data_IF_566566679409
#
_entry.id   IF_566566679409
#
_cell.length_a   1.000
_cell.length_b   1.000
_cell.length_c   1.000
_cell.angle_alpha   90.00
_cell.angle_beta   90.00
_cell.angle_gamma   90.00
#
_symmetry.space_group_name_H-M   'P 1'
#
loop_
_entity.id
_entity.type
_entity.pdbx_description
1 polymer ?
#
# COMPACT_ATOMS: atom_id res chain seq x y z
N UNK A 1 16.63 -17.34 13.47
CA UNK A 1 16.53 -16.57 12.42
C UNK A 1 15.66 -16.77 11.09
N UNK A 2 15.19 -17.97 11.45
CA UNK A 2 13.90 -18.38 9.99
C UNK A 2 12.59 -17.29 10.95
N UNK A 3 12.25 -17.12 11.56
CA UNK A 3 11.12 -16.38 12.48
C UNK A 3 10.98 -14.70 11.77
N UNK A 4 12.29 -14.05 11.41
CA UNK A 4 12.32 -12.86 10.74
C UNK A 4 12.24 -12.78 9.50
N UNK A 5 13.08 -13.59 8.80
CA UNK A 5 13.03 -13.38 7.42
C UNK A 5 11.30 -13.77 6.60
N UNK A 6 11.16 -14.67 7.22
CA UNK A 6 9.58 -14.78 6.86
C UNK A 6 8.89 -13.66 7.17
N UNK A 7 8.68 -12.45 8.44
CA UNK A 7 8.16 -11.49 8.28
C UNK A 7 8.44 -10.90 7.38
N UNK A 8 9.84 -10.14 7.28
CA UNK A 8 10.27 -9.47 6.37
C UNK A 8 9.81 -9.52 4.79
N UNK A 9 9.98 -11.07 4.42
CA UNK A 9 9.39 -11.51 2.75
C UNK A 9 7.86 -11.21 3.52
N UNK A 10 6.80 -11.52 4.85
CA UNK A 10 5.80 -10.83 5.04
C UNK A 10 5.46 -10.04 4.22
N UNK A 11 5.98 -8.86 4.91
CA UNK A 11 5.70 -7.75 5.06
C UNK A 11 5.55 -7.02 3.72
N UNK A 12 6.98 -7.26 2.62
CA UNK A 12 7.13 -6.82 1.67
C UNK A 12 6.31 -7.35 0.61
N UNK A 13 5.20 -8.60 1.31
CA UNK A 13 3.96 -9.21 0.15
C UNK A 13 2.96 -8.12 0.31
N UNK A 14 2.86 -7.90 1.57
CA UNK A 14 1.52 -7.32 2.10
C UNK A 14 1.74 -6.03 0.92
N UNK A 15 2.98 -5.22 1.52
CA UNK A 15 2.87 -3.75 0.93
C UNK A 15 2.75 -3.99 -0.86
N UNK A 16 3.46 -5.10 -1.81
CA UNK A 16 2.69 -5.22 -3.26
C UNK A 16 1.38 -5.43 -3.19
N UNK A 17 1.09 -6.09 -2.50
CA UNK A 17 -0.76 -6.68 -2.57
C UNK A 17 -1.44 -5.70 -2.02
N UNK A 18 -1.21 -4.72 -1.48
CA UNK A 18 -1.86 -3.23 -0.98
C UNK A 18 -1.65 -2.34 -1.93
N UNK A 19 -0.44 -2.32 -2.80
CA UNK A 19 -0.26 -1.41 -3.96
C UNK A 19 -1.22 -1.95 -5.27
N UNK A 20 -1.15 -3.07 -5.52
CA UNK A 20 -1.93 -3.80 -6.26
C UNK A 20 -2.88 -3.60 -5.80
N UNK A 21 -4.01 -3.88 -5.27
CA UNK A 21 -4.88 -3.48 -4.88
C UNK A 21 -5.70 -2.09 -5.27
N UNK A 22 -4.66 -1.02 -4.67
CA UNK A 22 -4.91 0.75 -4.86
C UNK A 22 -5.15 0.90 -6.41
N UNK A 23 -4.40 0.44 -6.68
CA UNK A 23 -4.25 0.83 -8.64
C UNK A 23 -5.51 -0.11 -9.33
N UNK A 24 -5.86 -1.20 -9.08
CA UNK A 24 -6.72 -1.92 -9.51
C UNK A 24 -8.35 -0.75 -9.00
N UNK A 25 -8.11 -0.38 -7.46
CA UNK A 25 -9.28 0.40 -7.37
C UNK A 25 -9.11 1.91 -8.07
N UNK A 26 -8.12 2.30 -8.49
CA UNK A 26 -8.12 3.52 -9.15
C UNK A 26 -8.66 3.42 -10.62
N UNK A 27 -8.19 1.78 -11.09
CA UNK A 27 -8.88 1.58 -12.73
C UNK A 27 -10.51 1.67 -12.63
N UNK A 28 -10.87 1.16 -11.52
CA UNK A 28 -12.42 0.42 -11.73
C UNK A 28 -13.07 2.15 -11.07
N UNK A 29 -12.12 3.31 -10.16
CA UNK A 29 -12.66 4.47 -10.10
C UNK A 29 -12.62 5.16 -11.03
N UNK A 30 -12.07 5.17 -12.16
CA UNK A 30 -11.74 5.65 -13.41
C UNK A 30 -13.21 5.47 -14.47
N UNK A 31 -12.94 3.96 -14.56
CA UNK A 31 -14.01 3.67 -15.24
C UNK A 31 -15.68 3.97 -15.11
N UNK A 32 -15.59 3.50 -13.94
CA UNK A 32 -16.86 4.41 -13.13
C UNK A 32 -17.06 5.63 -13.52
N UNK A 33 -16.20 6.69 -13.35
CA UNK A 33 -16.62 7.93 -13.61
C UNK A 33 -16.74 8.31 -15.10
N UNK A 34 -15.90 7.44 -16.17
CA UNK A 34 -16.09 7.49 -17.64
C UNK A 34 -17.27 7.53 -17.70
N UNK A 35 -17.92 5.70 -16.93
CA UNK A 35 -19.45 5.49 -16.87
C UNK A 35 -20.25 6.27 -17.00
N UNK A 36 -20.29 6.83 -15.70
CA UNK A 36 -21.34 7.81 -15.15
C UNK A 36 -21.38 9.68 -15.95
N UNK A 37 -20.07 9.88 -15.81
CA UNK A 37 -20.08 11.45 -16.23
C UNK A 37 -20.67 11.45 -18.31
N UNK A 38 -20.81 10.18 -18.57
CA UNK A 38 -21.65 10.40 -20.17
C UNK A 38 -21.53 11.70 -20.67
N UNK A 39 -20.36 12.05 -21.79
CA UNK A 39 -20.37 13.47 -22.74
C UNK A 39 -20.31 14.41 -22.01
N UNK A 40 -20.64 15.28 -23.16
CA UNK A 40 -20.89 16.89 -23.09
C UNK A 40 -22.52 17.16 -22.36
N UNK A 41 -23.59 15.74 -21.93
CA UNK A 41 -24.90 16.29 -21.50
C UNK A 41 -24.67 15.32 -20.52
N UNK A 42 -25.16 15.94 -19.30
CA UNK A 42 -25.41 14.81 -17.89
C UNK A 42 -26.25 14.05 -18.67
N UNK A 43 -26.48 12.78 -18.50
CA UNK A 43 -27.17 11.37 -18.79
C UNK A 43 -28.24 11.88 -18.07
N UNK A 44 -28.57 12.16 -16.84
CA UNK A 44 -29.24 12.61 -16.04
C UNK A 44 -30.15 13.79 -16.10
N UNK A 45 -30.52 14.62 -17.12
CA UNK A 45 -30.76 15.95 -18.11
C UNK A 45 -30.18 16.82 -17.34
N UNK A 46 -31.14 17.64 -17.88
CA UNK A 46 -31.24 19.50 -17.21
C UNK A 46 -31.93 19.32 -16.62
N UNK A 47 -31.35 20.87 -14.92
CA UNK A 47 -32.55 21.06 -13.76
C UNK A 47 -31.55 20.42 -12.64
N UNK A 48 -32.38 20.43 -11.75
CA UNK A 48 -31.57 19.96 -9.97
C UNK A 48 -31.21 18.47 -9.85
N UNK A 49 -32.18 17.28 -10.88
CA UNK A 49 -31.46 16.18 -10.55
C UNK A 49 -30.36 16.03 -11.32
N UNK A 50 -29.63 16.44 -12.31
CA UNK A 50 -28.32 16.89 -13.09
C UNK A 50 -27.30 16.94 -12.45
N UNK A 51 -27.64 18.56 -11.15
CA UNK A 51 -26.88 19.09 -10.23
C UNK A 51 -26.71 17.75 -9.02
N UNK A 52 -27.30 17.18 -8.63
CA UNK A 52 -27.52 16.19 -7.53
C UNK A 52 -26.32 15.19 -7.91
N UNK A 53 -26.98 14.62 -9.66
CA UNK A 53 -25.48 13.65 -9.94
C UNK A 53 -24.86 14.17 -9.89
N UNK A 54 -24.15 15.15 -10.66
CA UNK A 54 -22.69 15.67 -10.93
C UNK A 54 -22.40 15.70 -9.20
N UNK A 55 -22.92 16.02 -8.25
CA UNK A 55 -22.56 16.15 -7.05
C UNK A 55 -22.27 15.29 -6.33
N UNK A 56 -22.83 14.00 -6.66
CA UNK A 56 -22.45 12.67 -6.38
C UNK A 56 -21.21 12.06 -7.08
N UNK A 57 -21.18 12.59 -8.10
CA UNK A 57 -19.93 11.54 -9.16
C UNK A 57 -18.62 12.41 -8.35
N UNK A 58 -19.03 13.95 -8.16
CA UNK A 58 -18.21 14.84 -7.48
C UNK A 58 -17.25 13.85 -6.21
N UNK A 59 -18.39 13.84 -5.13
CA UNK A 59 -18.06 13.00 -4.04
C UNK A 59 -17.39 12.05 -3.83
N UNK A 60 -17.89 10.59 -4.98
CA UNK A 60 -17.47 9.41 -4.94
C UNK A 60 -16.02 9.36 -6.02
N UNK A 61 -15.59 10.53 -6.73
CA UNK A 61 -14.37 10.73 -6.92
C UNK A 61 -13.43 11.37 -5.88
N UNK A 62 -13.69 12.15 -5.23
CA UNK A 62 -13.23 12.52 -4.14
C UNK A 62 -12.88 11.13 -2.93
N UNK A 63 -14.18 10.02 -2.81
CA UNK A 63 -13.74 9.45 -2.11
C UNK A 63 -12.77 8.19 -2.81
N UNK A 64 -12.96 7.95 -3.94
CA UNK A 64 -11.73 7.15 -4.61
C UNK A 64 -10.37 7.75 -4.45
N UNK A 65 -10.07 8.80 -4.82
CA UNK A 65 -9.16 9.44 -4.60
C UNK A 65 -8.52 9.41 -3.31
N UNK A 66 -8.93 9.80 -2.32
CA UNK A 66 -9.12 9.86 -0.71
C UNK A 66 -8.57 7.96 -0.21
N UNK A 67 -9.52 7.34 -0.57
CA UNK A 67 -8.98 5.58 -0.51
C UNK A 67 -7.36 5.29 -1.09
N UNK A 68 -7.41 5.72 -2.55
CA UNK A 68 -6.27 5.24 -2.98
C UNK A 68 -4.59 6.21 -2.61
N UNK A 69 -5.17 7.21 -2.13
CA UNK A 69 -4.27 7.74 -1.21
C UNK A 69 -3.56 6.91 0.03
N UNK A 70 -5.11 6.87 0.87
CA UNK A 70 -4.33 6.16 1.86
C UNK A 70 -3.80 5.07 1.88
N UNK A 71 -4.16 3.94 0.49
CA UNK A 71 -3.47 3.02 0.32
C UNK A 71 -2.42 3.17 0.03
N UNK A 72 -1.94 3.93 -0.78
CA UNK A 72 -0.79 4.20 -0.91
C UNK A 72 0.19 4.68 0.16
N UNK A 73 0.02 5.30 0.87
CA UNK A 73 0.20 5.70 2.23
C UNK A 73 1.00 4.26 3.22
N UNK A 74 -0.30 3.37 3.38
CA UNK A 74 0.01 2.41 3.47
C UNK A 74 0.89 1.54 3.40
N UNK A 75 0.82 1.32 1.95
CA UNK A 75 1.91 0.44 1.25
C UNK A 75 3.21 1.11 1.48
N UNK A 76 3.51 2.18 1.51
CA UNK A 76 4.55 3.11 1.63
C UNK A 76 5.38 2.88 3.11
N UNK A 77 4.67 2.87 3.73
CA UNK A 77 4.81 2.66 5.49
C UNK A 77 5.09 1.05 5.57
N UNK A 78 4.41 -0.07 5.00
CA UNK A 78 4.38 -0.88 5.22
C UNK A 78 6.08 -1.73 4.52
N UNK A 79 6.47 -0.92 3.52
CA UNK A 79 7.63 -1.26 2.95
C UNK A 79 8.66 -0.37 3.89
N UNK A 80 8.59 0.74 4.45
CA UNK A 80 9.35 0.98 5.42
C UNK A 80 9.98 0.62 6.51
N UNK A 81 8.25 -0.50 6.76
CA UNK A 81 8.88 -1.17 8.04
C UNK A 81 9.48 -2.72 7.54
N UNK A 82 9.11 -2.97 6.47
CA UNK A 82 9.91 -4.54 6.35
C UNK A 82 11.80 -4.12 5.93
N UNK A 83 11.82 -2.93 5.19
CA UNK A 83 13.50 -2.59 5.42
C UNK A 83 14.09 -2.04 6.82
N UNK A 84 12.78 -1.49 7.85
CA UNK A 84 14.16 -1.24 8.84
C UNK A 84 14.06 -2.71 9.38
N UNK A 85 13.11 -3.79 9.13
CA UNK A 85 13.31 -5.00 9.85
C UNK A 85 14.47 -5.53 9.72
N UNK A 86 14.97 -5.57 8.20
CA UNK A 86 15.88 -6.54 7.50
C UNK A 86 17.40 -5.65 8.05
N UNK A 87 17.16 -4.58 8.19
CA UNK A 87 18.60 -3.36 8.66
C UNK A 87 18.57 -4.12 9.81
N UNK A 88 17.79 -4.42 10.68
CA UNK A 88 18.10 -4.55 12.46
C UNK A 88 18.24 -5.58 12.56
N UNK A 89 17.86 -7.01 11.57
CA UNK A 89 18.18 -8.23 11.29
C UNK A 89 20.02 -8.63 10.88
N UNK A 90 20.23 -8.14 9.82
CA UNK A 90 21.75 -7.72 9.73
C UNK A 90 22.24 -7.22 10.50
N UNK A 91 22.21 -6.17 11.77
CA UNK A 91 23.14 -5.59 12.46
C UNK A 91 23.28 -6.28 13.89
N UNK A 92 22.21 -7.11 14.17
CA UNK A 92 21.87 -8.41 14.79
C UNK A 92 23.00 -9.65 15.02
N UNK A 93 22.29 -9.91 13.19
CA UNK A 93 23.08 -10.90 13.06
C UNK A 93 24.77 -10.93 13.13
N UNK A 94 25.19 -9.72 12.28
CA UNK A 94 26.92 -9.42 12.82
C UNK A 94 27.13 -9.16 13.93
N UNK A 95 26.06 -8.65 14.81
CA UNK A 95 26.60 -8.61 16.37
C UNK A 95 26.76 -10.17 16.86
N UNK A 96 25.98 -11.18 16.50
CA UNK A 96 26.03 -12.52 17.25
C UNK A 96 27.57 -13.29 16.66
N UNK A 97 27.68 -13.09 15.43
CA UNK A 97 28.53 -13.41 14.43
C UNK A 97 30.33 -13.53 15.57
N UNK A 98 30.13 -11.46 15.58
CA UNK A 98 31.20 -11.19 16.57
C UNK A 98 31.76 -11.59 18.14
N UNK A 99 30.31 -11.60 18.36
CA UNK A 99 30.43 -12.18 19.64
C UNK A 99 30.79 -13.63 19.35
N UNK A 100 30.43 -14.84 19.09
CA UNK A 100 30.32 -16.22 18.70
C UNK A 100 32.51 -16.18 18.58
N UNK A 101 32.55 -15.31 17.37
CA UNK A 101 34.13 -15.57 17.16
C UNK A 101 34.68 -15.12 17.98
N UNK A 102 34.54 -14.51 19.34
CA UNK A 102 35.37 -13.48 20.32
C UNK A 102 35.33 -14.69 21.33
N UNK A 103 34.71 -15.37 21.31
CA UNK A 103 34.70 -17.01 22.22
C UNK A 103 36.33 -17.52 22.00
N UNK A 104 36.91 -17.75 22.81
CA UNK A 104 38.36 -18.70 22.35
C UNK A 104 37.62 -19.96 23.01
N UNK A 105 37.57 -21.19 21.81
CA UNK A 105 37.54 -22.50 22.16
C UNK A 105 38.48 -22.51 22.98
N UNK A 106 37.99 -23.06 24.09
CA UNK A 106 38.64 -23.88 24.83
C UNK A 106 39.86 -24.85 24.81
N UNK A 107 41.15 -24.94 24.69
CA UNK A 107 41.70 -26.01 24.20
C UNK A 107 41.76 -27.41 25.64
N UNK A 108 41.24 -27.88 24.66
CA UNK A 108 41.10 -29.38 25.71
C UNK A 108 42.19 -30.15 27.07
#
# INVERSE_FOLDING_TARGET
>A
MDEVLVDHASLAQAARRVQEAADLLGEHANTLKEAISGGVRSPWGIGVIGMAMDQINQMLSQACDRVQTNLGETSAAVAVMADRAATIEHANTTTIQALDLSTPSRPI
#
